data_IF_377448319676
#
_entry.id   IF_377448319676
#
_cell.length_a   1.000
_cell.length_b   1.000
_cell.length_c   1.000
_cell.angle_alpha   90.00
_cell.angle_beta   90.00
_cell.angle_gamma   90.00
#
_symmetry.space_group_name_H-M   'P 1'
#
loop_
_entity.id
_entity.type
_entity.pdbx_description
1 polymer ?
#
# COMPACT_ATOMS: atom_id res chain seq x y z
N UNK A 1 2.38 15.62 12.13
CA UNK A 1 2.30 14.57 11.93
C UNK A 1 2.44 13.35 12.19
N UNK A 2 4.09 13.42 12.94
CA UNK A 2 4.38 12.29 13.53
C UNK A 2 3.29 11.72 15.09
N UNK A 3 3.30 13.10 15.76
CA UNK A 3 2.59 13.14 16.86
C UNK A 3 0.79 12.33 16.64
N UNK A 4 0.63 12.68 15.77
CA UNK A 4 -1.32 12.51 14.95
C UNK A 4 -0.64 10.75 14.44
N UNK A 5 0.11 10.94 14.00
CA UNK A 5 0.40 9.23 13.49
C UNK A 5 0.36 8.08 14.73
N UNK A 6 1.38 8.47 15.92
CA UNK A 6 1.28 7.93 17.15
C UNK A 6 -0.10 8.16 17.84
N UNK A 7 -1.09 8.84 17.82
CA UNK A 7 -2.26 8.74 18.73
C UNK A 7 -3.24 8.16 17.60
N UNK A 8 -3.14 8.18 15.99
CA UNK A 8 -3.96 7.47 15.26
C UNK A 8 -3.86 6.18 15.20
N UNK A 9 -2.40 5.63 15.51
CA UNK A 9 -2.23 4.22 15.50
C UNK A 9 -2.57 3.60 17.30
N UNK A 10 -2.92 4.26 18.51
CA UNK A 10 -3.26 4.32 19.99
C UNK A 10 -4.46 4.24 19.74
N UNK A 11 -5.15 4.82 19.27
CA UNK A 11 -6.80 4.72 19.04
C UNK A 11 -7.24 3.36 18.25
N UNK A 12 -6.12 3.08 17.08
CA UNK A 12 -6.77 2.01 16.37
C UNK A 12 -6.14 0.72 17.61
N UNK A 13 -4.74 0.45 17.92
CA UNK A 13 -5.06 -0.75 19.05
C UNK A 13 -6.17 -1.07 20.34
N UNK A 14 -6.91 0.18 20.46
CA UNK A 14 -7.92 0.38 21.45
C UNK A 14 -9.01 -0.65 21.25
N UNK A 15 -9.23 -0.71 19.90
CA UNK A 15 -10.18 -1.35 19.42
C UNK A 15 -10.06 -1.87 17.92
N UNK A 16 -9.04 -2.90 17.56
CA UNK A 16 -8.37 -3.53 17.22
C UNK A 16 -9.58 -4.17 15.56
N UNK A 17 -10.60 -4.54 16.29
CA UNK A 17 -11.57 -5.11 15.69
C UNK A 17 -12.51 -4.52 14.60
N UNK A 18 -12.29 -2.75 14.88
CA UNK A 18 -13.04 -2.09 14.16
C UNK A 18 -11.80 -0.85 13.32
N UNK A 19 -10.74 -0.78 13.95
CA UNK A 19 -9.84 0.08 13.64
C UNK A 19 -8.52 -0.14 13.11
N UNK A 20 -8.62 -1.81 12.30
CA UNK A 20 -7.21 -2.40 11.83
C UNK A 20 -6.56 -1.23 11.11
N UNK A 21 -5.14 -1.11 10.83
CA UNK A 21 -4.63 -0.32 9.86
C UNK A 21 -3.54 -1.56 9.51
N UNK A 22 -2.86 -1.03 7.91
CA UNK A 22 -1.73 -1.41 7.24
C UNK A 22 -0.88 -0.92 6.91
N UNK A 23 -0.97 0.69 7.82
CA UNK A 23 0.84 1.47 7.67
C UNK A 23 1.39 0.54 7.82
N UNK A 24 2.57 0.72 7.25
CA UNK A 24 3.78 -0.15 7.73
C UNK A 24 4.51 1.43 8.55
N UNK A 25 4.68 0.41 9.90
CA UNK A 25 4.93 1.05 11.46
C UNK A 25 6.19 1.78 11.47
N UNK A 26 6.30 2.95 12.23
CA UNK A 26 7.48 3.68 11.77
C UNK A 26 8.01 3.38 13.54
N UNK A 27 8.97 2.67 13.49
CA UNK A 27 9.73 2.02 14.22
C UNK A 27 10.87 2.95 14.97
N UNK A 28 11.12 4.14 14.57
CA UNK A 28 12.83 5.37 14.69
C UNK A 28 12.62 6.20 13.84
N UNK A 29 13.25 7.06 14.90
CA UNK A 29 13.88 8.30 13.83
C UNK A 29 15.13 8.39 14.47
N UNK A 30 15.74 8.41 13.12
CA UNK A 30 17.22 8.87 13.73
C UNK A 30 17.79 10.14 12.88
N UNK A 31 18.88 11.45 13.69
CA UNK A 31 19.70 12.21 13.14
C UNK A 31 21.25 11.63 13.16
N UNK A 32 21.77 11.47 11.75
CA UNK A 32 22.97 11.13 11.94
C UNK A 32 23.92 12.03 11.70
N UNK A 33 25.11 12.37 12.12
CA UNK A 33 25.79 13.82 12.01
C UNK A 33 26.97 13.31 11.35
N UNK A 34 27.49 13.97 10.44
CA UNK A 34 28.97 13.19 10.24
C UNK A 34 29.72 14.06 10.28
N UNK A 35 30.79 13.56 11.41
CA UNK A 35 32.04 14.40 12.31
C UNK A 35 33.00 15.36 11.02
N UNK A 36 33.09 15.22 10.26
CA UNK A 36 33.73 15.29 9.46
C UNK A 36 33.66 16.47 8.33
N UNK A 37 32.53 16.60 7.96
CA UNK A 37 31.59 17.20 7.10
C UNK A 37 30.27 18.17 8.16
N UNK A 38 30.31 17.77 9.14
CA UNK A 38 29.07 18.21 10.01
C UNK A 38 27.46 18.44 9.12
N UNK A 39 27.43 17.58 8.07
CA UNK A 39 26.34 17.11 7.15
C UNK A 39 25.70 16.30 8.57
N UNK A 40 24.24 16.54 8.72
CA UNK A 40 22.99 15.58 9.17
C UNK A 40 22.11 15.61 8.31
N UNK A 41 22.34 14.22 8.25
CA UNK A 41 20.86 13.19 7.81
C UNK A 41 20.29 12.52 8.28
N UNK A 42 18.84 12.28 8.11
CA UNK A 42 18.13 11.98 8.70
C UNK A 42 17.11 10.56 8.10
N UNK A 43 17.18 9.87 9.18
CA UNK A 43 16.36 8.36 8.94
C UNK A 43 15.49 8.06 9.40
N UNK A 44 14.69 7.16 8.84
CA UNK A 44 13.06 6.49 9.51
C UNK A 44 13.65 5.22 9.63
N UNK A 45 13.10 4.54 10.07
CA UNK A 45 13.74 2.65 10.65
C UNK A 45 11.59 2.43 10.75
N UNK A 46 11.36 2.02 9.51
CA UNK A 46 10.28 1.40 9.73
C UNK A 46 10.40 -0.51 9.52
N UNK A 47 8.82 -0.74 9.91
CA UNK A 47 8.33 -1.97 9.70
C UNK A 47 8.82 -2.51 8.18
N UNK A 48 9.40 -4.09 8.14
CA UNK A 48 9.87 -4.57 7.11
C UNK A 48 8.68 -5.72 7.01
N UNK A 49 7.66 -5.15 6.32
CA UNK A 49 6.48 -6.23 5.80
C UNK A 49 6.76 -7.36 5.22
N UNK A 50 7.90 -7.76 4.77
CA UNK A 50 8.17 -9.05 4.51
C UNK A 50 8.98 -9.45 5.42
N UNK A 51 8.91 -9.17 6.33
CA UNK A 51 10.04 -10.16 7.51
C UNK A 51 9.14 -11.44 8.08
N UNK A 52 10.00 -12.56 7.88
CA UNK A 52 10.02 -13.74 8.17
C UNK A 52 9.22 -14.26 6.81
N UNK A 53 8.99 -13.79 5.72
CA UNK A 53 8.37 -14.29 4.35
C UNK A 53 9.10 -14.03 3.37
N UNK A 54 9.23 -15.24 2.54
CA UNK A 54 10.24 -15.03 1.57
C UNK A 54 9.10 -14.73 -0.17
N UNK A 55 8.73 -13.80 -0.57
CA UNK A 55 7.58 -13.44 -1.68
C UNK A 55 8.48 -13.91 -2.74
N UNK A 56 7.70 -14.65 -3.74
CA UNK A 56 8.26 -14.69 -4.66
C UNK A 56 8.17 -13.49 -5.59
N UNK A 57 6.80 -12.96 -5.55
CA UNK A 57 6.93 -11.10 -6.44
C UNK A 57 6.06 -10.41 -5.41
N UNK A 58 6.80 -8.86 -5.83
CA UNK A 58 6.65 -8.17 -4.82
C UNK A 58 6.01 -6.57 -5.44
N UNK A 59 4.80 -5.88 -5.41
CA UNK A 59 4.42 -4.91 -6.12
C UNK A 59 4.43 -3.65 -5.10
N UNK A 60 4.47 -2.32 -5.56
CA UNK A 60 4.08 -1.28 -5.37
C UNK A 60 2.88 -0.39 -5.96
N UNK A 61 1.94 -0.77 -5.62
CA UNK A 61 0.87 -0.40 -6.23
C UNK A 61 0.05 0.85 -5.63
N UNK A 62 0.07 2.07 -6.61
CA UNK A 62 -0.63 3.29 -6.41
C UNK A 62 -1.99 3.78 -7.01
N UNK A 63 -2.21 2.78 -8.02
CA UNK A 63 -3.58 3.12 -8.26
C UNK A 63 -3.75 3.53 -9.56
N UNK A 64 -2.25 3.77 -10.49
CA UNK A 64 -1.55 4.01 -11.66
C UNK A 64 -1.26 3.71 -12.82
N UNK A 65 -1.52 3.45 -13.74
CA UNK A 65 -1.58 2.81 -14.90
C UNK A 65 0.08 3.40 -15.88
N UNK A 66 -0.07 5.35 -15.97
CA UNK A 66 0.93 5.89 -16.33
C UNK A 66 2.57 5.39 -16.07
N UNK A 67 3.31 5.41 -16.72
CA UNK A 67 4.78 5.07 -16.33
C UNK A 67 4.91 4.04 -14.99
N UNK A 68 4.10 3.06 -14.85
CA UNK A 68 3.97 2.05 -13.91
C UNK A 68 4.17 0.77 -14.37
N UNK A 69 5.29 0.63 -15.12
CA UNK A 69 5.65 -0.63 -15.41
C UNK A 69 7.05 -1.18 -15.39
N UNK A 70 7.53 -2.00 -15.30
CA UNK A 70 8.76 -2.23 -15.50
C UNK A 70 9.03 -3.67 -16.30
N UNK A 71 10.12 -3.18 -17.45
CA UNK A 71 10.55 -3.82 -18.20
C UNK A 71 11.44 -4.96 -17.62
N UNK A 72 11.60 -5.89 -18.58
CA UNK A 72 12.80 -6.74 -18.18
C UNK A 72 13.46 -6.62 -16.90
N UNK A 73 11.94 -7.47 -15.73
CA UNK A 73 12.41 -6.94 -14.05
C UNK A 73 13.67 -7.72 -13.97
N UNK A 74 15.09 -7.43 -13.22
CA UNK A 74 15.79 -8.05 -11.98
C UNK A 74 14.93 -9.12 -11.45
N UNK A 75 15.60 -10.27 -11.15
CA UNK A 75 15.35 -11.01 -9.61
C UNK A 75 15.38 -10.07 -8.49
N UNK A 76 14.53 -10.03 -8.05
CA UNK A 76 13.83 -9.68 -6.48
C UNK A 76 13.70 -7.95 -7.05
N UNK A 77 13.22 -7.81 -7.90
CA UNK A 77 12.95 -6.50 -8.55
C UNK A 77 11.52 -6.38 -7.90
N UNK A 78 10.90 -4.97 -6.94
CA UNK A 78 9.66 -4.54 -6.92
C UNK A 78 9.02 -4.36 -8.36
N UNK A 79 7.62 -4.78 -8.62
CA UNK A 79 7.21 -4.81 -9.61
C UNK A 79 6.20 -3.21 -9.33
N UNK A 80 5.26 -3.06 -10.36
CA UNK A 80 4.45 -1.30 -10.36
C UNK A 80 3.12 -2.24 -10.71
N UNK A 81 2.13 -1.32 -10.88
CA UNK A 81 0.42 -1.63 -10.92
C UNK A 81 0.00 -2.49 -12.69
N UNK A 82 1.08 -1.73 -13.52
CA UNK A 82 1.02 -2.42 -14.86
C UNK A 82 1.78 -4.11 -14.77
N UNK A 83 2.49 -4.80 -13.73
CA UNK A 83 3.00 -5.59 -13.84
C UNK A 83 1.94 -6.64 -13.25
N UNK A 84 1.48 -5.98 -11.92
CA UNK A 84 0.52 -6.75 -11.31
C UNK A 84 -0.51 -6.94 -11.83
N UNK A 85 -1.32 -6.40 -13.01
CA UNK A 85 -2.24 -6.89 -14.30
C UNK A 85 -2.08 -7.96 -14.85
N UNK A 86 -0.65 -7.47 -15.74
CA UNK A 86 -0.37 -8.88 -16.26
C UNK A 86 -0.33 -10.16 -15.69
N UNK A 87 0.52 -10.09 -14.38
CA UNK A 87 0.66 -11.10 -14.22
C UNK A 87 -0.55 -11.80 -13.44
N UNK A 88 -1.54 -11.08 -12.76
CA UNK A 88 -2.68 -11.76 -12.45
C UNK A 88 -4.03 -12.10 -13.53
N UNK A 89 -3.28 -11.60 -14.91
CA UNK A 89 -4.13 -12.04 -16.30
C UNK A 89 -5.42 -10.67 -16.02
N UNK A 90 -5.75 -9.66 -15.03
CA UNK A 90 -6.62 -8.66 -15.01
C UNK A 90 -7.68 -9.47 -13.56
N UNK A 91 -7.13 -10.62 -13.11
CA UNK A 91 -8.09 -10.59 -12.14
C UNK A 91 -7.96 -9.77 -10.66
N UNK A 92 -8.80 -10.12 -9.55
CA UNK A 92 -8.70 -9.57 -8.33
C UNK A 92 -7.96 -10.76 -7.72
N UNK A 93 -7.13 -10.70 -6.76
CA UNK A 93 -6.57 -11.31 -5.59
C UNK A 93 -7.75 -12.02 -4.57
N UNK A 94 -8.14 -13.22 -4.32
CA UNK A 94 -9.12 -13.99 -3.69
C UNK A 94 -8.77 -13.33 -1.88
N UNK A 95 -9.21 -13.06 -1.38
CA UNK A 95 -9.75 -13.14 -0.29
C UNK A 95 -11.13 -13.47 0.70
N UNK A 96 -10.53 -14.49 1.59
CA UNK A 96 -11.43 -14.95 2.85
C UNK A 96 -12.61 -14.11 2.93
N UNK A 97 -13.61 -14.28 3.25
CA UNK A 97 -15.06 -13.05 3.48
C UNK A 97 -15.12 -12.76 4.54
N UNK A 98 -14.40 -13.37 5.80
CA UNK A 98 -14.35 -13.06 7.69
C UNK A 98 -13.21 -11.65 7.54
N UNK A 99 -12.22 -12.32 6.69
CA UNK A 99 -10.67 -10.84 6.41
C UNK A 99 -11.37 -9.90 5.19
N UNK A 100 -11.95 -9.82 4.51
CA UNK A 100 -12.08 -9.08 3.28
C UNK A 100 -12.37 -7.31 4.12
N UNK A 101 -13.70 -7.84 4.62
CA UNK A 101 -14.04 -6.80 5.44
C UNK A 101 -13.27 -5.87 6.18
N UNK A 102 -12.59 -6.37 6.82
CA UNK A 102 -11.62 -5.97 8.18
C UNK A 102 -10.62 -5.24 7.06
N UNK A 103 -10.07 -6.04 5.94
CA UNK A 103 -8.84 -5.66 5.02
C UNK A 103 -9.32 -4.69 3.99
N UNK A 104 -10.72 -4.12 3.92
CA UNK A 104 -11.40 -2.79 3.17
C UNK A 104 -11.60 -1.73 3.83
N UNK A 105 -11.73 -1.93 5.47
CA UNK A 105 -11.94 -1.24 6.19
C UNK A 105 -10.57 -0.38 6.46
N UNK A 106 -10.08 -1.51 6.90
CA UNK A 106 -8.28 -1.06 7.15
C UNK A 106 -7.69 -0.12 6.19
N UNK A 107 -7.61 -0.09 4.84
CA UNK A 107 -7.45 0.89 3.43
C UNK A 107 -8.19 1.99 3.75
N UNK A 108 -9.47 1.79 3.90
CA UNK A 108 -10.18 3.41 3.97
C UNK A 108 -9.93 4.09 5.05
N UNK A 109 -9.79 3.44 6.47
CA UNK A 109 -9.10 4.27 7.56
C UNK A 109 -7.94 4.95 7.24
N UNK A 110 -6.77 4.26 7.24
CA UNK A 110 -5.55 4.76 6.73
C UNK A 110 -5.15 5.94 5.80
N UNK A 111 -6.29 5.28 4.77
CA UNK A 111 -6.10 6.38 3.22
C UNK A 111 -6.97 8.33 3.85
N UNK A 112 -7.94 7.71 4.10
CA UNK A 112 -8.29 8.62 5.12
C UNK A 112 -7.69 9.84 5.97
N UNK A 113 -7.05 8.70 7.03
CA UNK A 113 -5.79 9.36 7.91
C UNK A 113 -5.14 9.75 7.01
N UNK A 114 -3.97 9.69 6.26
CA UNK A 114 -3.09 10.27 5.11
C UNK A 114 -3.91 11.59 4.16
N UNK A 115 -4.92 11.07 3.52
CA UNK A 115 -5.80 12.30 3.00
C UNK A 115 -6.00 13.63 3.94
N UNK A 116 -6.02 13.58 5.03
CA UNK A 116 -6.85 14.34 5.91
C UNK A 116 -5.17 15.32 6.71
N UNK A 117 -4.34 14.53 6.42
CA UNK A 117 -3.23 14.98 6.39
C UNK A 117 -2.43 15.14 5.18
N UNK A 118 -2.89 15.98 4.41
CA UNK A 118 -2.10 16.16 3.19
C UNK A 118 -0.92 15.38 2.67
N UNK A 119 -1.08 13.84 2.43
CA UNK A 119 -0.62 12.91 2.76
C UNK A 119 -0.57 12.38 0.85
N UNK A 120 0.33 12.52 0.31
CA UNK A 120 0.33 11.75 -1.36
C UNK A 120 1.52 10.98 -1.38
N UNK A 121 1.42 9.71 -2.66
CA UNK A 121 2.66 9.31 -3.62
C UNK A 121 2.85 7.83 -2.62
N UNK A 122 1.95 7.87 -1.87
CA UNK A 122 2.11 6.51 -0.83
C UNK A 122 1.74 5.32 -1.55
N UNK A 123 2.07 4.22 -1.90
CA UNK A 123 1.82 2.94 -2.24
C UNK A 123 1.04 1.61 -1.49
N UNK A 124 0.74 0.91 -1.59
CA UNK A 124 0.36 -0.71 -1.39
C UNK A 124 1.55 -1.42 -1.98
N UNK A 125 2.05 -1.85 -0.79
CA UNK A 125 3.16 -2.87 -1.05
C UNK A 125 2.91 -4.08 -0.90
N UNK A 126 2.61 -5.33 -1.59
CA UNK A 126 1.98 -6.35 -1.98
C UNK A 126 2.85 -7.52 -2.36
N UNK A 127 3.01 -8.42 -1.28
CA UNK A 127 4.09 -9.48 -1.29
C UNK A 127 3.48 -10.56 -1.35
N UNK A 128 3.51 -11.67 -2.48
CA UNK A 128 3.10 -12.83 -3.22
C UNK A 128 4.08 -13.66 -2.69
N UNK A 129 3.95 -14.66 -1.88
CA UNK A 129 4.43 -16.40 -2.39
C UNK A 129 3.49 -17.11 -3.11
N UNK A 130 3.75 -17.29 -4.41
CA UNK A 130 3.06 -18.34 -5.01
C UNK A 130 3.07 -19.69 -4.47
N UNK A 131 3.85 -19.69 -3.88
CA UNK A 131 4.59 -21.71 -3.38
C UNK A 131 3.41 -22.17 -1.78
N UNK A 132 3.29 -21.06 -1.36
CA UNK A 132 2.16 -21.29 0.03
C UNK A 132 0.94 -20.50 -0.45
N UNK A 133 0.53 -19.89 -1.13
CA UNK A 133 -0.65 -19.04 -2.16
C UNK A 133 -0.75 -18.59 -0.85
N UNK A 134 -0.42 -17.39 -0.23
CA UNK A 134 -0.06 -16.24 0.84
C UNK A 134 0.33 -14.87 0.17
N UNK A 135 -0.61 -14.09 1.20
CA UNK A 135 0.48 -12.44 0.74
C UNK A 135 0.57 -12.03 1.99
N UNK A 136 1.19 -11.03 2.30
CA UNK A 136 1.34 -9.65 2.62
C UNK A 136 1.48 -8.27 1.91
N UNK A 137 0.89 -7.31 3.22
CA UNK A 137 0.48 -6.00 2.37
C UNK A 137 1.26 -5.38 3.40
N UNK A 138 1.38 -4.32 3.06
CA UNK A 138 1.19 -2.78 4.00
C UNK A 138 0.96 -1.26 3.06
N UNK A 139 1.00 -0.34 3.47
CA UNK A 139 1.05 1.04 3.32
C UNK A 139 1.96 1.75 3.08
N UNK A 140 3.47 1.94 2.55
CA UNK A 140 4.46 2.41 2.77
C UNK A 140 4.53 3.71 1.77
N UNK A 141 5.63 4.62 2.20
CA UNK A 141 5.92 5.92 1.37
C UNK A 141 5.01 7.02 1.70
N UNK A 142 4.35 7.33 3.05
CA UNK A 142 2.93 7.60 3.34
C UNK A 142 3.46 8.80 3.87
N UNK A 143 5.12 9.21 3.72
CA UNK A 143 5.90 10.42 4.98
C UNK A 143 5.86 11.64 3.92
N UNK A 144 5.54 11.74 2.19
CA UNK A 144 5.29 12.45 1.08
C UNK A 144 4.21 13.97 1.63
N UNK A 145 4.72 14.51 1.93
CA UNK A 145 3.48 15.98 1.75
C UNK A 145 3.22 16.48 0.72
N UNK A 146 2.13 16.67 -0.20
CA UNK A 146 1.60 17.51 -0.94
C UNK A 146 1.68 19.02 -0.85
N UNK A 147 2.77 19.42 -1.40
CA UNK A 147 3.48 21.33 -1.45
C UNK A 147 3.07 21.80 -2.51
N UNK A 148 2.79 23.36 -2.64
CA UNK A 148 2.63 23.83 -3.86
C UNK A 148 3.49 23.68 -4.83
N UNK A 149 4.70 23.11 -4.77
CA UNK A 149 5.74 23.15 -5.83
C UNK A 149 4.84 22.06 -6.37
N UNK A 150 4.23 20.73 -5.85
CA UNK A 150 3.55 19.50 -6.23
C UNK A 150 2.29 19.79 -7.12
N UNK A 151 2.01 20.99 -6.63
CA UNK A 151 0.23 21.91 -7.26
C UNK A 151 0.73 22.32 -8.64
N UNK A 152 2.22 22.93 -8.98
CA UNK A 152 2.63 23.86 -9.73
C UNK A 152 3.14 22.55 -11.06
N UNK A 153 3.70 21.41 -10.71
CA UNK A 153 4.37 20.23 -11.35
C UNK A 153 3.16 20.08 -12.24
N UNK A 154 1.68 19.22 -11.20
CA UNK A 154 0.68 18.87 -11.66
C UNK A 154 -0.01 19.77 -12.94
N UNK A 155 -0.45 21.33 -12.73
CA UNK A 155 -0.54 21.87 -13.65
C UNK A 155 -0.30 22.02 -14.64
N UNK A 156 1.32 22.37 -14.74
CA UNK A 156 2.29 22.04 -15.51
C UNK A 156 2.04 21.09 -16.49
N UNK A 157 2.16 20.29 -15.92
CA UNK A 157 1.78 18.59 -16.55
C UNK A 157 0.77 18.38 -17.32
N UNK A 158 -0.60 18.79 -16.64
CA UNK A 158 -2.10 19.35 -17.54
C UNK A 158 -2.07 19.47 -18.76
N UNK A 159 -1.49 21.04 -18.87
CA UNK A 159 -1.36 21.68 -19.82
C UNK A 159 -0.42 21.08 -21.46
N UNK A 160 0.49 19.89 -20.83
CA UNK A 160 1.12 19.64 -21.70
C UNK A 160 1.17 18.21 -22.02
N UNK A 161 0.54 17.14 -21.65
CA UNK A 161 -0.38 16.24 -21.82
C UNK A 161 -1.76 15.66 -21.27
N UNK A 162 -2.58 14.67 -22.39
CA UNK A 162 -3.27 14.45 -21.96
C UNK A 162 -3.63 12.88 -21.25
N UNK A 163 -2.78 13.03 -20.53
CA UNK A 163 -2.53 11.80 -19.77
C UNK A 163 -2.85 11.95 -18.18
N UNK A 164 -3.43 11.49 -17.20
CA UNK A 164 -3.93 11.91 -15.88
C UNK A 164 -2.47 11.69 -15.18
N UNK A 165 -2.43 12.74 -14.45
CA UNK A 165 -0.72 12.85 -13.65
C UNK A 165 -0.67 11.92 -12.48
N UNK A 166 0.07 11.32 -12.03
CA UNK A 166 0.42 10.68 -10.66
C UNK A 166 0.33 11.26 -9.75
N UNK A 167 0.65 12.63 -9.67
CA UNK A 167 0.69 13.03 -8.59
C UNK A 167 -1.26 13.70 -8.50
N UNK A 168 -1.39 13.78 -8.09
CA UNK A 168 -2.78 14.71 -7.65
C UNK A 168 -3.50 14.97 -6.07
N UNK A 169 -4.12 15.85 -6.19
CA UNK A 169 -4.20 16.46 -4.54
C UNK A 169 -4.74 15.04 -3.76
N UNK A 170 -4.69 15.20 -2.52
CA UNK A 170 -4.71 14.04 -1.88
C UNK A 170 -5.83 13.15 -1.64
N UNK A 171 -7.56 14.01 -2.00
CA UNK A 171 -8.64 13.56 -1.80
C UNK A 171 -8.52 12.52 -3.10
N UNK A 172 -8.12 13.47 -4.08
CA UNK A 172 -8.52 12.25 -5.50
C UNK A 172 -7.26 11.24 -5.22
N UNK A 173 -6.12 11.27 -4.33
CA UNK A 173 -5.24 9.88 -4.74
C UNK A 173 -5.57 9.43 -3.46
N UNK A 174 -6.71 9.59 -2.54
CA UNK A 174 -7.16 8.48 -1.90
C UNK A 174 -7.94 7.84 -2.62
N UNK A 175 -9.13 8.64 -3.44
CA UNK A 175 -9.95 7.78 -4.36
C UNK A 175 -9.60 7.06 -5.14
N UNK A 176 -8.37 7.24 -5.66
CA UNK A 176 -7.85 6.56 -6.75
C UNK A 176 -7.00 5.22 -6.18
N UNK A 177 -6.25 5.45 -5.31
CA UNK A 177 -6.16 4.61 -4.21
C UNK A 177 -7.08 3.34 -3.65
N UNK A 178 -8.35 3.84 -3.16
CA UNK A 178 -9.31 3.11 -2.78
C UNK A 178 -9.54 2.46 -3.86
N UNK A 179 -9.44 3.16 -4.96
CA UNK A 179 -10.77 2.45 -6.30
C UNK A 179 -9.92 0.98 -6.33
N UNK A 180 -8.67 1.19 -6.71
CA UNK A 180 -7.46 0.52 -7.20
C UNK A 180 -7.80 -0.91 -5.67
N UNK A 181 -7.60 -0.20 -4.85
CA UNK A 181 -7.79 -1.78 -4.02
C UNK A 181 -9.00 -2.49 -4.26
N UNK A 182 -9.63 -1.76 -4.30
CA UNK A 182 -11.32 -2.58 -4.61
C UNK A 182 -11.38 -3.23 -5.66
N UNK A 183 -10.21 -2.65 -6.25
CA UNK A 183 -10.39 -3.71 -7.85
C UNK A 183 -9.57 -4.78 -7.65
N UNK A 184 -8.45 -5.01 -7.29
CA UNK A 184 -7.32 -5.55 -7.10
C UNK A 184 -7.65 -7.34 -5.82
N UNK A 185 -8.81 -7.25 -5.40
CA UNK A 185 -9.06 -8.10 -4.41
C UNK A 185 -10.57 -8.00 -4.11
N UNK A 186 -10.99 -9.74 -4.44
CA UNK A 186 -11.98 -10.22 -4.27
C UNK A 186 -12.65 -10.81 -2.85
N UNK A 187 -13.70 -11.35 -2.83
CA UNK A 187 -14.39 -11.62 -1.28
C UNK A 187 -14.59 -13.34 -2.24
N UNK A 188 -14.04 -14.33 -1.41
CA UNK A 188 -13.75 -15.67 -1.62
C UNK A 188 -14.43 -16.13 -0.28
N UNK A 189 -15.37 -17.25 -0.86
CA UNK A 189 -16.00 -18.06 0.55
C UNK A 189 -15.32 -19.30 0.67
N UNK A 190 -14.54 -19.96 1.64
CA UNK A 190 -13.97 -20.73 1.79
C UNK A 190 -15.11 -21.80 2.20
N UNK A 191 -15.60 -23.20 1.67
CA UNK A 191 -16.20 -24.01 1.83
C UNK A 191 -15.36 -24.69 2.94
N UNK A 192 -15.52 -24.41 4.24
CA UNK A 192 -14.88 -26.15 5.26
C UNK A 192 -15.16 -26.98 4.95
N UNK A 193 -13.87 -27.92 4.85
CA UNK A 193 -13.68 -29.18 4.27
C UNK A 193 -14.93 -30.29 4.86
N UNK A 194 -15.81 -29.83 5.54
CA UNK A 194 -16.35 -30.34 6.58
C UNK A 194 -17.63 -31.66 6.17
N UNK A 195 -18.07 -30.35 5.03
CA UNK A 195 -19.18 -31.11 4.45
C UNK A 195 -19.18 -32.35 3.24
N UNK A 196 -17.62 -32.58 3.07
CA UNK A 196 -17.20 -33.50 1.93
C UNK A 196 -17.32 -35.13 2.47
N UNK A 197 -17.32 -35.20 3.93
CA UNK A 197 -17.81 -36.53 4.39
C UNK A 197 -18.74 -37.10 4.78
N UNK A 198 -20.12 -35.98 3.93
CA UNK A 198 -21.78 -37.01 4.36
C UNK A 198 -21.95 -37.22 2.75
N UNK A 199 -21.81 -37.29 1.77
CA UNK A 199 -21.96 -37.19 0.49
C UNK A 199 -21.57 -38.64 0.09
N UNK A 200 -20.72 -39.36 0.79
CA UNK A 200 -20.19 -40.43 0.58
C UNK A 200 -20.29 -41.55 1.55
N UNK A 201 -21.15 -41.71 2.08
CA UNK A 201 -21.90 -42.57 3.00
C UNK A 201 -23.31 -43.17 2.53
#
# INVERSE_FOLDING_TARGET
MIYEYFEYLWENLKQPEKNASVLAKILGMYEITDKGTMLKTYYIAMENICYGFHPTRVYDLKGSGLNRYVQNPKLNQVLLDTNFKIDQNGEPIGVESSTMKKFLQAFKNDAIFLANRNRIDYSLLLAIDDKSMEFKIGITDYLREYTLDKQLEYYGKKVIKRATPTIIDPQNYMKRFLKTMNTSFMEIVVQSGEERKSEMQ
#
